data_IF_459030605276
#
_entry.id   IF_459030605276
#
_cell.length_a   1.000
_cell.length_b   1.000
_cell.length_c   1.000
_cell.angle_alpha   90.00
_cell.angle_beta   90.00
_cell.angle_gamma   90.00
#
_symmetry.space_group_name_H-M   'P 1'
#
loop_
_entity.id
_entity.type
_entity.pdbx_description
1 polymer ?
#
# COMPACT_ATOMS: atom_id res chain seq x y z
N UNK A 1 7.36 -2.06 7.28
CA UNK A 1 6.46 -0.83 6.96
C UNK A 1 7.27 -0.10 5.89
N UNK A 2 9.50 -0.10 6.24
CA UNK A 2 10.28 0.77 5.02
C UNK A 2 10.46 -0.25 3.74
N UNK A 3 9.74 -1.87 3.37
CA UNK A 3 9.57 -2.78 2.27
C UNK A 3 8.43 -1.84 1.73
N UNK A 4 7.78 -2.17 2.44
CA UNK A 4 6.53 -1.46 2.04
C UNK A 4 6.05 -0.20 1.34
N UNK A 5 7.23 1.07 1.62
CA UNK A 5 7.32 1.98 1.08
C UNK A 5 7.86 1.90 -0.04
N UNK A 6 9.24 1.06 -0.11
CA UNK A 6 10.06 0.84 -1.40
C UNK A 6 9.36 0.11 -2.31
N UNK A 7 8.52 -0.91 -2.28
CA UNK A 7 7.68 -1.54 -3.36
C UNK A 7 6.77 -0.73 -3.37
N UNK A 8 5.92 0.16 -2.79
CA UNK A 8 4.94 1.16 -3.27
C UNK A 8 5.98 1.91 -4.32
N UNK A 9 6.48 2.25 -4.30
CA UNK A 9 7.51 3.19 -5.56
C UNK A 9 7.86 2.21 -6.70
N UNK A 10 7.95 1.14 -6.72
CA UNK A 10 8.00 0.36 -7.81
C UNK A 10 7.50 0.10 -7.72
N UNK A 11 6.12 -0.44 -7.75
CA UNK A 11 5.00 -0.79 -7.96
C UNK A 11 3.96 0.57 -8.77
N UNK A 12 4.60 1.96 -8.65
CA UNK A 12 3.50 3.34 -8.72
C UNK A 12 2.25 3.46 -8.17
N UNK A 13 2.00 2.31 -7.50
CA UNK A 13 0.98 1.94 -6.28
C UNK A 13 1.07 1.98 -4.89
N UNK A 14 0.56 1.99 -4.14
CA UNK A 14 0.18 1.18 -2.79
C UNK A 14 -0.76 0.04 -3.17
N UNK A 15 -0.71 -0.82 -1.76
CA UNK A 15 -1.79 -2.12 -2.21
C UNK A 15 -2.97 -1.91 -2.57
N UNK A 16 -3.94 -0.54 -2.14
CA UNK A 16 -5.54 -0.37 -2.23
C UNK A 16 -5.34 0.12 -3.76
N UNK A 17 -4.17 1.17 -4.10
CA UNK A 17 -4.12 1.89 -5.17
C UNK A 17 -4.11 0.81 -6.70
N UNK A 18 -3.24 -0.50 -6.33
CA UNK A 18 -3.02 -1.44 -7.02
C UNK A 18 -4.36 -2.14 -7.44
N UNK A 19 -4.84 -2.47 -6.12
CA UNK A 19 -6.19 -2.80 -6.56
C UNK A 19 -7.47 -2.46 -7.15
N UNK A 20 -6.99 -0.71 -7.14
CA UNK A 20 -8.20 0.41 -7.62
C UNK A 20 -7.13 0.43 -9.61
N UNK A 21 -6.28 -0.15 -9.58
CA UNK A 21 -5.62 0.16 -10.88
C UNK A 21 -5.84 -1.05 -11.83
N UNK A 22 -6.22 -2.09 -10.98
CA UNK A 22 -7.21 -3.08 -11.40
C UNK A 22 -8.32 -3.23 -11.86
N UNK A 23 -9.00 -2.76 -10.97
CA UNK A 23 -10.36 -2.30 -11.26
C UNK A 23 -10.61 -1.29 -12.99
N UNK A 24 -9.17 -0.58 -12.51
CA UNK A 24 -9.24 0.58 -14.49
C UNK A 24 -8.91 0.22 -15.36
N UNK A 25 -8.60 -1.96 -15.46
CA UNK A 25 -7.91 -2.35 -16.42
C UNK A 25 -6.58 -2.29 -17.17
N UNK A 26 -5.59 -1.72 -15.77
CA UNK A 26 -4.52 -1.77 -16.19
C UNK A 26 -3.71 -3.51 -15.88
N UNK A 27 -3.01 -4.17 -16.95
CA UNK A 27 -2.16 -5.49 -16.49
C UNK A 27 -1.19 -5.42 -15.56
N UNK A 28 -0.15 -3.81 -15.51
CA UNK A 28 0.67 -3.97 -14.41
C UNK A 28 0.20 -4.17 -13.14
N UNK A 29 -1.12 -3.96 -12.71
CA UNK A 29 -1.36 -4.04 -11.18
C UNK A 29 -1.78 -5.13 -11.25
N UNK A 30 -2.60 -6.54 -12.21
CA UNK A 30 -2.67 -7.54 -12.11
C UNK A 30 -1.58 -8.36 -11.45
N UNK A 31 -0.06 -8.13 -12.00
CA UNK A 31 1.03 -8.56 -11.99
C UNK A 31 1.61 -7.58 -10.21
N UNK A 32 1.11 -6.88 -9.92
CA UNK A 32 1.40 -6.41 -8.41
C UNK A 32 0.46 -7.23 -7.84
N UNK A 33 -0.87 -7.18 -7.84
CA UNK A 33 -1.77 -7.99 -7.02
C UNK A 33 -0.99 -9.35 -6.80
N UNK A 34 -1.20 -10.07 -7.77
CA UNK A 34 -0.23 -11.42 -7.65
C UNK A 34 1.11 -11.48 -6.63
N UNK A 35 1.76 -10.79 -7.14
CA UNK A 35 2.73 -10.79 -6.33
C UNK A 35 2.65 -10.43 -5.07
N UNK A 36 1.71 -9.30 -4.86
CA UNK A 36 1.19 -8.78 -3.35
C UNK A 36 0.87 -10.49 -2.56
N UNK A 37 0.35 -11.33 -3.38
CA UNK A 37 -0.30 -12.48 -2.33
C UNK A 37 1.04 -13.46 -1.96
N UNK A 38 1.89 -13.50 -3.01
CA UNK A 38 3.44 -14.01 -2.65
C UNK A 38 4.15 -14.07 -1.16
N UNK A 39 3.98 -12.13 -2.02
CA UNK A 39 5.25 -11.09 -0.63
C UNK A 39 4.41 -11.97 0.15
N UNK A 40 2.69 -11.60 0.68
CA UNK A 40 2.42 -11.86 2.20
C UNK A 40 1.91 -12.92 2.49
N UNK A 41 2.14 -13.73 1.57
CA UNK A 41 2.12 -15.38 2.06
C UNK A 41 3.22 -15.47 2.63
N UNK A 42 4.29 -15.32 1.64
CA UNK A 42 5.98 -15.97 2.12
C UNK A 42 6.08 -14.97 3.93
N UNK A 43 5.67 -13.68 3.80
CA UNK A 43 5.27 -12.72 5.48
C UNK A 43 4.63 -13.83 6.38
N UNK A 44 3.65 -14.17 5.75
CA UNK A 44 3.28 -15.20 6.66
C UNK A 44 3.76 -16.84 7.22
N UNK A 45 4.64 -17.38 6.43
CA UNK A 45 5.75 -18.30 6.53
C UNK A 45 6.65 -17.84 7.24
N UNK A 46 7.20 -16.32 7.05
CA UNK A 46 8.52 -15.92 8.24
C UNK A 46 7.85 -15.33 9.61
N UNK A 47 6.47 -15.48 9.71
CA UNK A 47 5.98 -14.87 11.03
C UNK A 47 6.56 -15.03 11.93
N UNK A 48 6.86 -15.96 12.57
CA UNK A 48 7.13 -16.66 13.66
C UNK A 48 8.43 -16.10 14.04
N UNK A 49 9.93 -16.22 12.87
CA UNK A 49 11.09 -15.65 12.65
C UNK A 49 10.64 -13.68 13.58
N UNK A 50 9.76 -13.33 12.81
CA UNK A 50 9.45 -11.90 12.89
C UNK A 50 9.75 -11.41 14.76
N UNK A 51 8.42 -12.24 15.06
CA UNK A 51 7.69 -12.41 16.43
C UNK A 51 8.75 -13.03 17.53
N UNK A 52 9.86 -13.57 17.15
CA UNK A 52 11.03 -14.03 18.19
C UNK A 52 11.81 -12.32 18.13
N UNK A 53 12.03 -11.59 17.29
CA UNK A 53 12.80 -10.29 17.44
C UNK A 53 12.00 -8.97 18.33
N UNK A 54 13.39 -8.60 19.43
CA UNK A 54 12.53 -7.47 20.51
C UNK A 54 11.53 -6.43 19.78
N UNK A 55 10.32 -6.72 21.06
CA UNK A 55 9.15 -5.98 20.15
C UNK A 55 9.06 -4.69 21.08
N UNK A 56 8.59 -3.54 20.35
CA UNK A 56 8.72 -2.35 22.05
C UNK A 56 7.04 -3.06 22.09
N UNK A 57 6.61 -2.48 23.73
CA UNK A 57 5.08 -2.38 24.21
C UNK A 57 4.48 -1.63 23.18
N UNK A 58 3.02 -2.28 22.97
CA UNK A 58 2.13 -1.60 22.53
C UNK A 58 1.43 -0.07 23.09
N UNK A 59 2.02 0.95 22.83
CA UNK A 59 1.83 2.33 23.09
C UNK A 59 0.52 2.94 22.28
N UNK A 60 -0.71 2.92 23.29
CA UNK A 60 -1.75 3.94 22.50
C UNK A 60 -2.12 4.86 23.48
N UNK A 61 -1.85 6.44 22.57
CA UNK A 61 -2.22 7.39 22.96
C UNK A 61 -3.68 7.50 23.80
N UNK A 62 -4.99 7.22 23.30
CA UNK A 62 -6.23 7.04 23.63
C UNK A 62 -6.05 6.05 25.18
N UNK A 63 -5.37 4.84 24.98
CA UNK A 63 -5.69 3.96 26.39
C UNK A 63 -4.95 4.78 27.59
N UNK A 64 -3.26 5.11 27.38
CA UNK A 64 -2.31 5.69 28.28
C UNK A 64 -2.95 7.25 28.56
N UNK A 65 -3.44 8.25 28.03
CA UNK A 65 -3.68 9.37 28.35
C UNK A 65 -5.18 9.97 28.06
N UNK A 66 -5.78 8.61 28.03
CA UNK A 66 -7.40 9.02 27.75
C UNK A 66 -7.99 9.08 26.99
N UNK A 67 -9.38 9.21 26.44
CA UNK A 67 -9.77 9.52 25.36
C UNK A 67 -9.65 11.06 24.83
N UNK A 68 -10.24 11.88 25.94
CA UNK A 68 -10.28 13.53 25.75
C UNK A 68 -8.34 13.96 25.04
N UNK A 69 -7.68 13.33 26.24
CA UNK A 69 -6.19 14.22 26.08
C UNK A 69 -5.20 12.98 24.72
N UNK A 70 -6.14 11.93 24.72
CA UNK A 70 -5.30 11.03 23.73
C UNK A 70 -5.68 11.86 22.38
N UNK A 71 -7.22 12.28 21.94
CA UNK A 71 -6.98 12.81 20.79
C UNK A 71 -6.95 14.00 20.24
N UNK A 72 -6.59 14.82 21.27
CA UNK A 72 -6.18 16.29 21.02
C UNK A 72 -4.76 16.02 20.64
N UNK A 73 -4.32 15.22 21.05
CA UNK A 73 -2.24 14.60 21.13
C UNK A 73 -2.32 14.76 19.84
N UNK A 74 -3.22 12.99 19.42
CA UNK A 74 -3.00 12.55 17.81
C UNK A 74 -3.64 14.21 16.85
N UNK A 75 -4.40 14.74 17.22
CA UNK A 75 -4.81 16.05 16.66
C UNK A 75 -3.64 17.08 16.20
N UNK A 76 -2.47 17.02 17.35
CA UNK A 76 -1.63 17.89 17.49
C UNK A 76 -0.34 17.54 16.48
N UNK A 77 -0.67 15.96 16.49
CA UNK A 77 0.53 15.78 15.31
C UNK A 77 0.26 15.34 14.26
N UNK A 78 -1.18 15.36 13.87
CA UNK A 78 -1.71 16.07 12.35
C UNK A 78 -1.51 16.86 12.02
N UNK A 79 -1.61 17.98 13.31
CA UNK A 79 -1.63 19.72 12.94
C UNK A 79 -0.30 19.97 12.97
N UNK A 80 0.99 19.36 13.20
CA UNK A 80 2.07 19.49 13.05
C UNK A 80 2.77 18.91 11.49
N UNK A 81 1.97 17.96 11.33
CA UNK A 81 2.76 17.19 10.45
C UNK A 81 2.31 18.61 9.16
N UNK A 82 0.86 18.75 9.04
CA UNK A 82 0.44 19.51 8.40
C UNK A 82 0.91 20.59 8.06
N UNK A 83 1.61 21.19 9.12
CA UNK A 83 2.53 22.56 9.59
C UNK A 83 3.70 22.77 8.63
N UNK A 84 4.60 21.67 8.96
CA UNK A 84 5.74 21.13 8.30
C UNK A 84 5.57 21.16 6.74
N UNK A 85 4.72 20.40 6.30
CA UNK A 85 4.27 19.83 4.92
C UNK A 85 4.13 21.23 4.34
N UNK A 86 3.00 22.08 4.88
CA UNK A 86 2.91 23.40 3.97
C UNK A 86 3.91 23.89 4.26
N UNK A 87 5.15 24.36 5.43
CA UNK A 87 5.80 25.13 5.21
C UNK A 87 7.35 24.84 4.33
N UNK A 88 7.58 23.07 4.21
CA UNK A 88 8.14 22.52 2.97
C UNK A 88 7.83 22.99 1.50
N UNK A 89 6.28 22.83 1.18
CA UNK A 89 6.31 23.23 0.34
C UNK A 89 5.99 24.63 -0.40
N UNK A 90 6.00 25.64 0.92
CA UNK A 90 5.98 26.94 0.58
C UNK A 90 7.50 27.13 0.43
N UNK A 91 8.16 26.51 1.26
CA UNK A 91 9.55 27.32 1.03
C UNK A 91 10.43 26.44 -0.58
N UNK A 92 9.53 25.80 -1.53
CA UNK A 92 10.18 24.86 -2.33
C UNK A 92 9.73 25.69 -3.53
N UNK A 93 7.97 25.59 -3.35
CA UNK A 93 7.35 26.23 -4.80
C UNK A 93 7.02 27.70 -4.05
N UNK A 94 7.89 28.17 -3.62
CA UNK A 94 6.83 29.95 -3.31
C UNK A 94 5.40 30.08 -2.61
N UNK A 95 4.91 29.01 -2.79
CA UNK A 95 2.92 28.76 -3.09
C UNK A 95 2.96 27.30 -2.56
N UNK A 96 1.55 27.11 -1.83
CA UNK A 96 1.04 26.03 -1.74
C UNK A 96 0.42 25.73 -2.74
N UNK A 97 0.65 24.44 -3.73
CA UNK A 97 -0.15 23.89 -5.12
C UNK A 97 -1.32 23.29 -4.51
N UNK A 98 -2.34 23.78 -4.86
CA UNK A 98 -3.81 23.48 -4.71
C UNK A 98 -3.76 22.36 -6.15
N UNK A 99 -4.37 21.23 -5.62
CA UNK A 99 -4.42 20.30 -7.01
C UNK A 99 -6.47 20.68 -7.18
N UNK A 100 -7.08 21.54 -7.88
CA UNK A 100 -8.29 21.84 -7.78
C UNK A 100 -8.32 21.06 -9.17
N UNK A 101 -9.48 20.31 -9.22
CA UNK A 101 -10.00 20.07 -10.74
C UNK A 101 -11.21 20.79 -10.84
N UNK A 102 -11.06 21.45 -12.48
CA UNK A 102 -12.14 22.68 -12.76
C UNK A 102 -13.17 22.33 -12.77
N UNK A 103 -13.37 20.78 -13.71
CA UNK A 103 -15.11 20.26 -13.67
C UNK A 103 -15.34 19.11 -12.87
N UNK A 104 -16.38 19.62 -12.00
CA UNK A 104 -16.85 18.78 -11.60
C UNK A 104 -18.13 17.52 -11.94
N UNK A 105 -17.86 16.66 -11.77
CA UNK A 105 -19.47 15.93 -12.14
C UNK A 105 -19.42 14.98 -11.13
N UNK A 106 -20.94 15.07 -10.85
CA UNK A 106 -20.83 14.15 -9.44
C UNK A 106 -20.81 11.87 -10.21
N UNK A 107 -21.55 12.39 -11.26
CA UNK A 107 -21.16 10.30 -11.54
C UNK A 107 -19.83 10.05 -12.05
N UNK A 108 -18.90 11.21 -13.43
CA UNK A 108 -18.42 10.54 -14.14
C UNK A 108 -16.59 11.61 -13.47
N UNK A 109 -16.82 12.21 -12.43
CA UNK A 109 -15.83 12.82 -11.81
C UNK A 109 -15.14 13.88 -12.52
N UNK A 110 -13.71 14.18 -12.23
CA UNK A 110 -13.27 14.35 -11.04
C UNK A 110 -13.73 14.92 -9.90
N UNK A 111 -13.48 13.85 -8.53
CA UNK A 111 -14.03 14.59 -7.36
C UNK A 111 -13.50 15.60 -6.87
N UNK A 112 -13.94 17.13 -6.03
CA UNK A 112 -13.35 17.41 -4.99
C UNK A 112 -12.69 16.75 -3.98
N UNK A 113 -11.28 16.80 -4.18
CA UNK A 113 -10.01 15.96 -3.06
C UNK A 113 -11.14 16.09 -1.51
N UNK A 114 -11.72 17.10 -0.90
CA UNK A 114 -12.38 17.21 0.18
C UNK A 114 -13.74 16.25 0.27
N UNK A 115 -14.09 15.89 -0.67
CA UNK A 115 -15.44 15.05 -0.72
C UNK A 115 -15.27 13.69 -1.02
N UNK A 116 -14.16 13.37 -1.84
CA UNK A 116 -13.49 12.05 -1.30
C UNK A 116 -12.84 11.82 -0.13
N UNK A 117 -12.02 12.88 0.15
CA UNK A 117 -12.06 12.20 2.03
C UNK A 117 -12.98 11.95 2.71
N UNK A 118 -13.89 12.83 2.79
CA UNK A 118 -15.19 12.95 3.37
C UNK A 118 -15.59 11.27 3.36
N UNK A 119 -16.37 10.92 2.09
CA UNK A 119 -16.64 9.48 1.50
C UNK A 119 -15.84 8.77 1.69
N UNK A 120 -14.46 8.47 1.48
CA UNK A 120 -13.97 7.43 2.31
C UNK A 120 -13.93 7.42 3.92
N UNK A 121 -14.02 8.50 4.65
CA UNK A 121 -13.94 8.83 6.18
C UNK A 121 -15.29 7.87 6.52
N UNK A 122 -16.43 8.61 5.84
CA UNK A 122 -17.73 7.64 6.08
C UNK A 122 -17.92 6.41 5.89
N UNK A 123 -17.32 5.64 4.87
CA UNK A 123 -17.02 4.20 4.44
C UNK A 123 -16.48 3.72 5.18
N UNK A 124 -15.34 4.14 5.72
CA UNK A 124 -13.95 3.68 7.06
C UNK A 124 -15.41 3.48 8.04
N UNK A 125 -16.17 4.40 8.41
CA UNK A 125 -17.14 4.69 9.86
C UNK A 125 -18.17 3.13 9.61
N UNK A 126 -18.66 3.16 8.21
CA UNK A 126 -19.69 2.46 8.12
C UNK A 126 -19.11 1.07 7.83
N UNK A 127 -17.98 0.72 7.38
CA UNK A 127 -17.14 -1.03 7.51
C UNK A 127 -16.95 -1.17 8.98
N UNK A 128 -16.52 0.00 9.99
CA UNK A 128 -16.12 -0.28 11.37
C UNK A 128 -17.81 -0.78 12.02
N UNK A 129 -18.83 0.02 11.90
CA UNK A 129 -19.78 -0.29 12.32
C UNK A 129 -20.59 -1.63 11.66
N UNK A 130 -20.51 -2.06 10.55
CA UNK A 130 -21.19 -2.91 9.54
C UNK A 130 -20.61 -4.60 10.28
N UNK A 131 -19.36 -4.32 10.27
CA UNK A 131 -18.35 -5.45 10.24
C UNK A 131 -17.66 -5.48 11.31
N UNK A 132 -17.86 -4.59 12.02
CA UNK A 132 -17.24 -4.61 13.55
C UNK A 132 -15.72 -4.59 13.52
N UNK A 133 -15.31 -4.74 12.65
CA UNK A 133 -13.30 -4.25 12.11
C UNK A 133 -13.02 -2.90 11.76
N UNK A 134 -12.24 -2.33 11.58
CA UNK A 134 -11.44 -1.50 10.25
C UNK A 134 -11.40 -1.91 9.25
N UNK A 135 -11.43 -0.83 8.32
CA UNK A 135 -11.20 -1.07 6.89
C UNK A 135 -9.27 -2.03 6.45
N UNK A 136 -9.32 -3.19 6.19
CA UNK A 136 -8.04 -3.57 6.05
C UNK A 136 -7.79 -4.18 4.59
N UNK A 137 -6.81 -4.44 3.99
CA UNK A 137 -6.76 -4.90 2.46
C UNK A 137 -5.77 -6.23 2.82
N UNK A 138 -4.06 -6.32 3.77
CA UNK A 138 -3.11 -6.79 3.74
C UNK A 138 -3.48 -8.08 4.02
N UNK A 139 -4.47 -8.26 5.27
CA UNK A 139 -4.88 -10.09 5.78
C UNK A 139 -5.78 -11.01 4.36
N UNK A 140 -6.15 -10.07 3.58
CA UNK A 140 -6.65 -11.39 2.87
C UNK A 140 -5.56 -12.05 2.14
N UNK A 141 -4.45 -11.18 1.72
CA UNK A 141 -3.45 -11.57 0.89
C UNK A 141 -2.80 -13.21 1.29
N UNK A 142 -2.55 -12.96 2.74
CA UNK A 142 -2.07 -14.69 3.36
C UNK A 142 -3.26 -15.70 3.15
N UNK A 143 -4.35 -15.24 2.92
CA UNK A 143 -5.32 -16.39 2.94
C UNK A 143 -5.59 -17.06 1.72
N UNK A 144 -5.48 -16.20 0.92
CA UNK A 144 -5.43 -16.20 -1.04
C UNK A 144 -4.18 -17.01 -1.11
N UNK A 145 -2.84 -16.53 -0.51
CA UNK A 145 -1.80 -17.61 -0.51
C UNK A 145 -2.13 -19.24 -0.48
N UNK A 146 -2.73 -19.13 1.03
CA UNK A 146 -2.86 -20.49 1.55
C UNK A 146 -3.52 -21.37 0.78
N UNK A 147 -5.09 -20.57 0.35
CA UNK A 147 -6.24 -21.45 -0.28
C UNK A 147 -5.11 -21.70 -1.42
N UNK A 148 -4.49 -21.32 -2.59
CA UNK A 148 -3.77 -21.54 -3.32
C UNK A 148 -3.00 -22.75 -3.27
N UNK A 149 -2.32 -22.69 -2.03
CA UNK A 149 -1.31 -23.57 -2.09
C UNK A 149 -2.09 -24.80 -1.57
N UNK A 150 -3.32 -24.85 -1.04
CA UNK A 150 -4.11 -25.91 -0.57
C UNK A 150 -4.63 -26.58 -2.06
N UNK A 151 -5.31 -25.81 -2.74
CA UNK A 151 -5.33 -26.33 -4.20
C UNK A 151 -4.47 -26.67 -4.63
N UNK A 152 -3.32 -26.38 -5.07
CA UNK A 152 -2.14 -26.72 -5.99
C UNK A 152 -1.80 -28.42 -5.40
N UNK A 153 -1.78 -29.00 -4.16
CA UNK A 153 -1.39 -30.28 -4.17
C UNK A 153 -0.12 -29.82 -3.72
N UNK A 154 0.54 -29.12 -3.51
CA UNK A 154 1.83 -28.92 -3.05
C UNK A 154 1.68 -29.45 -1.63
N UNK A 155 2.46 -30.73 -1.19
CA UNK A 155 2.50 -30.83 0.38
C UNK A 155 3.36 -29.78 1.32
N UNK A 156 2.73 -28.92 1.37
CA UNK A 156 3.09 -27.63 2.58
C UNK A 156 1.54 -27.34 3.23
N UNK A 157 1.95 -27.61 4.68
CA UNK A 157 0.84 -27.54 5.04
C UNK A 157 1.24 -26.25 6.31
N UNK A 158 0.43 -25.17 5.34
CA UNK A 158 0.30 -23.78 5.96
C UNK A 158 -0.36 -24.09 7.17
N UNK A 159 -1.34 -24.39 8.04
CA UNK A 159 -1.87 -24.61 9.23
C UNK A 159 -0.94 -24.38 10.09
N UNK A 160 0.40 -25.19 9.94
CA UNK A 160 1.20 -24.89 11.17
C UNK A 160 2.07 -23.82 11.33
N UNK A 161 2.36 -22.77 9.86
CA UNK A 161 3.07 -21.57 10.47
C UNK A 161 1.91 -20.76 11.24
N UNK A 162 3.00 -20.51 12.26
CA UNK A 162 2.87 -19.51 13.73
C UNK A 162 1.30 -18.38 13.31
N UNK A 163 1.67 -17.67 11.98
CA UNK A 163 0.70 -16.88 11.52
C UNK A 163 -0.87 -17.27 11.35
N UNK A 164 -0.74 -18.43 11.17
CA UNK A 164 -2.26 -18.78 11.62
C UNK A 164 -2.47 -19.32 13.28
N UNK A 165 -1.52 -19.32 13.76
CA UNK A 165 -2.21 -19.64 15.69
C UNK A 165 -3.34 -19.06 15.89
N UNK A 166 -3.67 -17.93 15.69
CA UNK A 166 -4.72 -17.02 16.05
C UNK A 166 -6.11 -17.47 15.84
N UNK A 167 -7.19 -17.76 16.93
CA UNK A 167 -8.13 -18.48 16.43
C UNK A 167 -9.55 -17.87 15.19
N UNK A 168 -9.20 -16.70 15.29
CA UNK A 168 -10.05 -16.05 13.90
C UNK A 168 -9.14 -16.30 12.76
N UNK A 169 -7.62 -16.60 12.63
CA UNK A 169 -7.18 -17.02 11.19
C UNK A 169 -7.22 -18.21 10.92
N UNK A 170 -7.20 -19.19 11.81
CA UNK A 170 -7.73 -20.83 11.75
C UNK A 170 -9.11 -20.87 11.30
N UNK A 171 -10.31 -20.39 11.77
CA UNK A 171 -11.30 -19.99 11.36
C UNK A 171 -11.93 -19.33 9.86
N UNK A 172 -10.49 -18.62 9.69
CA UNK A 172 -10.99 -17.83 8.31
C UNK A 172 -10.13 -18.48 7.09
N UNK A 173 -9.34 -19.56 7.50
CA UNK A 173 -8.22 -20.51 6.83
C UNK A 173 -9.11 -21.75 6.72
N UNK A 174 -10.09 -22.37 7.50
CA UNK A 174 -11.21 -23.20 7.11
C UNK A 174 -12.31 -22.70 6.41
N UNK A 175 -12.80 -21.66 6.13
CA UNK A 175 -13.76 -20.92 5.52
C UNK A 175 -13.54 -20.46 4.85
N UNK A 176 -15.02 -20.01 3.93
CA UNK A 176 -14.65 -19.88 2.30
C UNK A 176 -14.25 -18.76 2.53
N UNK A 177 -13.47 -18.48 0.92
CA UNK A 177 -12.99 -16.94 0.46
C UNK A 177 -14.48 -15.77 0.52
N UNK A 178 -15.54 -16.22 0.13
CA UNK A 178 -16.88 -15.31 0.26
C UNK A 178 -17.56 -15.35 1.35
N UNK A 179 -16.99 -15.28 2.43
CA UNK A 179 -17.33 -15.61 3.91
C UNK A 179 -16.21 -14.58 4.65
N UNK A 180 -15.13 -14.62 3.89
CA UNK A 180 -14.15 -13.63 4.40
C UNK A 180 -14.56 -11.79 4.70
N UNK A 181 -14.67 -11.45 5.32
CA UNK A 181 -15.12 -9.89 5.13
C UNK A 181 -14.09 -9.21 4.36
N UNK A 182 -12.39 -9.50 4.09
CA UNK A 182 -11.58 -8.52 3.79
C UNK A 182 -11.21 -9.32 2.26
N UNK A 183 -11.79 -9.98 1.61
CA UNK A 183 -11.94 -10.56 0.40
C UNK A 183 -13.07 -9.88 -0.37
N UNK A 184 -14.22 -9.91 0.14
CA UNK A 184 -15.49 -9.58 0.13
C UNK A 184 -15.13 -7.64 -0.04
N UNK A 185 -14.27 -6.50 0.92
CA UNK A 185 -14.00 -5.45 0.73
C UNK A 185 -13.40 -5.27 -0.26
N UNK A 186 -12.13 -5.89 -0.77
CA UNK A 186 -11.51 -6.07 -2.26
C UNK A 186 -11.97 -6.42 -3.52
N UNK A 187 -13.11 -7.14 -3.34
CA UNK A 187 -13.85 -7.48 -4.41
C UNK A 187 -14.62 -6.10 -4.31
N UNK A 188 -15.53 -5.68 -3.65
CA UNK A 188 -16.11 -4.44 -3.61
C UNK A 188 -15.22 -3.04 -4.12
N UNK A 189 -13.86 -2.69 -3.91
CA UNK A 189 -13.09 -1.84 -4.23
C UNK A 189 -13.01 -2.15 -5.46
N UNK A 190 -12.40 -3.42 -5.92
CA UNK A 190 -11.99 -3.66 -7.73
C UNK A 190 -13.00 -3.68 -8.67
N UNK A 191 -14.45 -3.87 -8.00
CA UNK A 191 -15.47 -3.52 -8.92
C UNK A 191 -16.04 -2.08 -8.89
N UNK A 192 -15.98 -1.08 -7.57
CA UNK A 192 -16.25 -0.21 -7.37
C UNK A 192 -15.77 1.23 -8.39
N UNK A 193 -14.18 0.72 -8.63
CA UNK A 193 -13.11 0.87 -9.66
C UNK A 193 -13.51 0.67 -10.89
N UNK A 194 -13.97 -0.17 -11.27
CA UNK A 194 -14.30 -0.64 -12.19
C UNK A 194 -15.51 -0.03 -12.92
N UNK A 195 -16.21 0.26 -12.21
CA UNK A 195 -17.65 0.56 -12.30
C UNK A 195 -17.60 2.18 -12.32
N UNK A 196 -16.59 2.86 -11.70
CA UNK A 196 -16.88 4.66 -11.72
C UNK A 196 -15.65 4.98 -13.18
N UNK A 197 -14.70 3.62 -13.39
CA UNK A 197 -14.12 3.92 -14.68
C UNK A 197 -14.90 3.69 -15.77
N UNK A 198 -15.46 2.72 -15.75
CA UNK A 198 -16.86 2.31 -17.22
C UNK A 198 -17.37 3.81 -16.79
N UNK A 199 -18.38 4.11 -16.02
CA UNK A 199 -19.21 5.65 -15.69
C UNK A 199 -18.28 6.81 -16.95
N UNK A 200 -17.31 6.95 -16.17
CA UNK A 200 -16.63 7.99 -16.54
C UNK A 200 -15.58 7.98 -18.08
N UNK A 201 -15.97 6.61 -18.76
CA UNK A 201 -15.24 6.30 -20.17
C UNK A 201 -14.15 6.13 -20.40
N UNK A 202 -13.40 5.97 -19.19
CA UNK A 202 -12.22 6.09 -18.70
C UNK A 202 -11.41 4.22 -18.78
N UNK A 203 -12.53 3.39 -19.04
CA UNK A 203 -12.51 2.34 -18.43
C UNK A 203 -11.42 1.64 -20.04
N UNK A 204 -10.46 1.33 -19.75
CA UNK A 204 -9.34 0.90 -20.67
C UNK A 204 -8.63 -0.28 -20.57
N UNK A 205 -8.70 -1.70 -20.96
CA UNK A 205 -7.66 -2.52 -21.06
C UNK A 205 -6.60 -2.51 -21.47
N UNK A 206 -5.34 -2.11 -21.09
CA UNK A 206 -4.05 -2.18 -21.65
C UNK A 206 -3.33 -3.95 -20.95
N UNK A 207 -2.94 -3.99 -22.30
CA UNK A 207 -2.77 -5.33 -21.95
C UNK A 207 -1.15 -5.49 -22.32
N UNK A 208 -0.94 -4.42 -23.02
CA UNK A 208 0.80 -4.55 -23.22
C UNK A 208 1.40 -4.20 -21.98
N UNK A 209 2.77 -4.68 -21.87
CA UNK A 209 3.59 -3.80 -20.64
C UNK A 209 4.89 -4.27 -21.12
N UNK A 210 5.76 -3.44 -21.25
CA UNK A 210 7.23 -4.03 -21.05
C UNK A 210 7.95 -4.68 -20.17
N UNK A 211 9.13 -5.51 -20.47
CA UNK A 211 9.20 -6.60 -19.56
C UNK A 211 10.18 -6.01 -18.40
N UNK A 212 10.70 -4.81 -18.27
CA UNK A 212 10.56 -3.87 -17.13
C UNK A 212 9.92 -3.46 -16.34
N UNK A 213 8.65 -2.76 -16.93
CA UNK A 213 7.96 -2.53 -15.74
C UNK A 213 7.05 -4.03 -15.04
N UNK A 214 7.01 -5.32 -15.84
CA UNK A 214 6.60 -6.31 -15.35
C UNK A 214 7.44 -6.67 -14.09
N UNK A 215 9.04 -6.29 -14.32
CA UNK A 215 9.60 -7.18 -13.26
C UNK A 215 9.53 -5.83 -12.03
N UNK A 216 9.33 -4.43 -12.30
CA UNK A 216 9.28 -3.98 -11.30
C UNK A 216 8.03 -4.12 -10.59
N UNK A 217 7.04 -4.15 -11.52
CA UNK A 217 5.68 -4.66 -10.84
C UNK A 217 5.73 -5.81 -10.22
N UNK A 218 6.37 -6.71 -10.14
CA UNK A 218 6.66 -8.16 -9.65
C UNK A 218 7.20 -7.92 -8.24
N UNK A 219 8.55 -7.38 -8.33
CA UNK A 219 9.46 -6.84 -6.85
C UNK A 219 8.69 -5.63 -6.21
N UNK A 220 7.98 -4.91 -6.78
CA UNK A 220 7.13 -3.99 -5.94
C UNK A 220 5.85 -4.98 -4.82
N UNK A 221 4.98 -5.37 -5.93
CA UNK A 221 4.13 -5.94 -5.60
C UNK A 221 4.63 -7.22 -4.43
N UNK A 222 5.56 -8.18 -4.42
CA UNK A 222 6.50 -8.78 -3.89
C UNK A 222 6.59 -8.08 -2.24
N UNK A 223 7.80 -6.58 -1.84
CA UNK A 223 7.56 -6.06 -1.30
C UNK A 223 6.22 -5.17 -0.49
N UNK A 224 5.29 -5.12 -1.32
CA UNK A 224 4.26 -4.36 -0.92
C UNK A 224 3.78 -5.44 0.26
N UNK A 225 3.37 -6.91 -0.35
CA UNK A 225 2.52 -7.57 0.31
C UNK A 225 3.35 -7.98 1.94
N UNK A 226 4.88 -8.31 1.31
CA UNK A 226 5.80 -8.93 2.68
C UNK A 226 5.94 -7.91 3.24
N UNK A 227 6.36 -6.95 2.90
CA UNK A 227 6.32 -5.30 4.16
C UNK A 227 4.99 -4.81 4.68
N UNK A 228 4.01 -5.26 4.00
CA UNK A 228 2.86 -4.85 4.92
C UNK A 228 2.41 -6.15 5.74
N UNK A 229 2.55 -7.20 5.54
CA UNK A 229 1.91 -8.64 6.64
C UNK A 229 2.96 -8.12 7.50
N UNK A 230 4.32 -8.16 7.31
CA UNK A 230 4.98 -7.99 8.80
C UNK A 230 5.65 -6.67 9.33
N UNK A 231 4.80 -5.75 8.41
CA UNK A 231 4.27 -3.91 8.93
C UNK A 231 3.01 -3.28 9.53
N UNK A 232 2.51 -5.00 9.71
CA UNK A 232 1.08 -5.35 10.60
C UNK A 232 0.12 -4.06 9.69
N UNK A 233 -0.05 -4.01 8.18
CA UNK A 233 -0.55 -3.42 7.54
C UNK A 233 -0.38 -2.64 6.72
N UNK A 234 -0.94 -1.94 5.60
CA UNK A 234 -0.82 -0.44 4.47
C UNK A 234 -1.19 0.62 5.12
N UNK A 235 -1.14 1.45 4.03
CA UNK A 235 -1.70 3.00 4.18
C UNK A 235 -2.79 3.03 4.85
N UNK A 236 -3.85 1.44 4.69
CA UNK A 236 -5.26 2.02 5.24
C UNK A 236 -5.19 1.49 6.59
N UNK A 237 -4.66 -0.18 6.93
CA UNK A 237 -4.90 -1.06 8.35
C UNK A 237 -3.42 0.17 9.28
N UNK A 238 -2.37 0.44 8.66
CA UNK A 238 -1.22 0.33 9.70
C UNK A 238 -1.15 2.05 9.51
N UNK A 239 -1.22 2.79 8.92
CA UNK A 239 -1.38 4.38 9.08
C UNK A 239 -2.46 4.91 9.53
N UNK A 240 -3.91 4.99 8.70
CA UNK A 240 -4.72 5.45 8.88
C UNK A 240 -5.41 4.68 9.94
N UNK A 241 -5.71 3.31 10.22
CA UNK A 241 -6.45 2.70 11.33
C UNK A 241 -5.52 2.71 12.65
N UNK A 242 -4.48 2.79 12.21
CA UNK A 242 -3.20 2.99 13.98
C UNK A 242 -3.46 4.50 14.28
N UNK A 243 -3.75 5.17 13.05
CA UNK A 243 -3.70 7.00 13.81
C UNK A 243 -4.53 7.21 14.09
N UNK A 244 -6.02 6.67 14.00
CA UNK A 244 -7.49 6.87 14.27
C UNK A 244 -7.30 5.89 15.18
N UNK A 245 -6.71 4.74 16.05
CA UNK A 245 -7.48 4.40 17.31
C UNK A 245 -6.32 4.77 18.25
N UNK A 246 -5.89 6.03 17.81
CA UNK A 246 -4.76 6.71 19.12
C UNK A 246 -3.14 5.47 19.11
N UNK A 247 -2.96 4.81 18.13
CA UNK A 247 -1.44 3.72 18.18
C UNK A 247 -0.40 4.60 17.74
N UNK A 248 0.66 4.81 18.33
CA UNK A 248 1.84 5.19 18.10
C UNK A 248 2.69 4.41 16.85
N UNK A 249 2.09 3.02 16.62
CA UNK A 249 2.41 2.44 16.17
C UNK A 249 2.55 2.97 14.42
N UNK A 250 0.99 3.88 13.88
CA UNK A 250 0.57 4.51 12.88
C UNK A 250 1.84 5.05 12.73
N UNK A 251 2.15 6.41 13.49
CA UNK A 251 3.50 7.10 13.07
C UNK A 251 4.85 6.45 13.02
N UNK A 252 5.29 5.37 14.39
CA UNK A 252 6.37 4.86 13.44
C UNK A 252 6.33 4.40 11.76
N UNK A 253 5.36 3.75 11.53
CA UNK A 253 4.76 3.00 10.59
C UNK A 253 5.29 3.78 9.18
N UNK A 254 4.25 5.50 9.49
CA UNK A 254 4.80 6.37 8.34
C UNK A 254 5.97 6.51 7.88
N UNK A 255 6.73 6.83 9.46
CA UNK A 255 8.43 7.58 8.88
C UNK A 255 8.80 5.95 8.30
N UNK A 256 8.71 4.82 8.78
CA UNK A 256 8.88 3.59 7.86
C UNK A 256 9.33 4.06 6.66
N UNK A 257 8.11 3.56 6.11
CA UNK A 257 7.50 3.74 4.81
C UNK A 257 7.74 4.81 4.52
N UNK A 258 7.69 6.13 4.99
CA UNK A 258 8.45 7.57 3.87
C UNK A 258 9.39 7.38 3.75
N UNK A 259 10.48 6.32 4.28
CA UNK A 259 12.45 6.51 4.52
C UNK A 259 12.31 5.84 3.19
N UNK A 260 11.79 4.34 3.48
CA UNK A 260 11.48 3.18 2.03
C UNK A 260 11.32 4.16 0.36
N UNK A 261 10.25 4.93 0.50
CA UNK A 261 9.82 5.25 -0.67
C UNK A 261 10.86 6.59 -0.78
N UNK A 262 11.46 7.35 -0.09
CA UNK A 262 12.00 8.14 -0.21
C UNK A 262 13.66 7.14 -0.29
N UNK A 263 14.58 6.27 -0.28
CA UNK A 263 15.46 5.63 -0.52
C UNK A 263 15.08 4.88 -2.07
N UNK A 264 14.08 4.35 -2.45
CA UNK A 264 13.63 4.19 -3.84
C UNK A 264 13.48 5.06 -4.97
N UNK A 265 13.39 5.93 -4.71
CA UNK A 265 12.91 7.95 -5.31
C UNK A 265 14.98 8.29 -5.57
N UNK A 266 15.42 7.64 -4.15
CA UNK A 266 17.20 8.44 -4.55
C UNK A 266 17.73 7.27 -5.42
N UNK A 267 17.23 5.72 -5.09
CA UNK A 267 17.81 4.93 -6.31
C UNK A 267 17.51 4.95 -7.80
N UNK A 268 16.40 5.20 -7.81
CA UNK A 268 16.03 5.70 -9.61
C UNK A 268 16.64 6.81 -10.07
N UNK A 269 16.89 7.70 -9.26
CA UNK A 269 17.41 9.22 -9.09
C UNK A 269 18.73 8.82 -10.09
N UNK A 270 19.84 8.07 -9.03
CA UNK A 270 21.17 7.46 -8.99
C UNK A 270 21.10 6.74 -10.66
N UNK A 271 20.35 5.86 -10.49
CA UNK A 271 20.55 4.94 -11.93
C UNK A 271 19.78 5.95 -13.45
N UNK A 272 19.22 7.02 -13.16
CA UNK A 272 18.83 7.49 -14.18
C UNK A 272 20.38 8.49 -14.75
N UNK A 273 21.10 8.87 -13.16
CA UNK A 273 22.09 10.01 -14.10
C UNK A 273 23.30 9.02 -13.89
N UNK A 274 23.58 7.68 -13.57
CA UNK A 274 24.31 6.74 -14.55
C UNK A 274 24.17 6.29 -15.35
N UNK A 275 23.39 6.12 -15.98
CA UNK A 275 22.71 5.73 -17.58
C UNK A 275 22.41 6.79 -18.30
N UNK A 276 22.24 7.99 -18.60
CA UNK A 276 21.58 9.01 -18.90
C UNK A 276 22.54 8.83 -20.20
N UNK A 277 22.22 9.29 -21.55
CA UNK A 277 22.82 8.69 -23.19
C UNK A 277 24.19 9.75 -22.96
N UNK A 278 23.38 10.90 -22.57
CA UNK A 278 24.79 11.76 -22.63
C UNK A 278 26.56 11.43 -22.16
N UNK A 279 26.31 10.51 -20.69
CA UNK A 279 27.17 9.56 -20.46
C UNK A 279 28.06 8.77 -21.42
N UNK A 280 27.15 7.84 -22.52
CA UNK A 280 26.95 6.68 -23.56
C UNK A 280 28.42 7.40 -24.33
N UNK A 281 27.35 8.05 -24.76
CA UNK A 281 27.42 9.33 -26.00
C UNK A 281 29.19 9.85 -25.90
N UNK A 282 29.56 10.40 -24.57
CA UNK A 282 30.53 11.06 -24.26
C UNK A 282 32.11 10.21 -24.14
N UNK A 283 31.75 8.61 -23.74
CA UNK A 283 32.69 7.86 -23.75
C UNK A 283 33.05 6.77 -24.68
N UNK A 284 31.84 6.90 -25.52
CA UNK A 284 32.14 6.76 -27.20
C UNK A 284 33.04 7.32 -28.03
N UNK A 285 32.66 8.62 -27.79
CA UNK A 285 33.53 10.09 -28.73
C UNK A 285 35.20 10.29 -27.59
N UNK A 286 34.88 9.86 -26.79
CA UNK A 286 36.54 9.79 -26.18
C UNK A 286 37.28 8.52 -26.52
N UNK A 287 36.67 7.32 -26.97
CA UNK A 287 37.12 6.14 -27.11
C UNK A 287 37.33 6.26 -29.04
N UNK A 288 37.12 7.28 -29.52
CA UNK A 288 37.20 7.20 -31.05
C UNK A 288 37.97 8.39 -31.21
N UNK A 289 38.73 9.22 -30.54
CA UNK A 289 39.62 10.04 -30.25
C UNK A 289 40.66 9.32 -29.73
N UNK A 290 40.92 8.37 -29.42
CA UNK A 290 41.90 7.49 -28.57
C UNK A 290 42.49 6.42 -29.33
N UNK A 291 41.66 6.37 -30.66
CA UNK A 291 42.11 5.52 -31.92
C UNK A 291 42.15 6.16 -32.98
N UNK A 292 42.53 7.26 -33.25
CA UNK A 292 43.32 7.63 -34.18
C UNK A 292 44.52 9.29 -33.26
#
# INVERSE_FOLDING_TARGET
AFLFGLGAQLASACSSGSLAGLGNGKLRYLIVVAFMVVGATLGSAHFGWWETQASWFSFSLLREWGPAAGIAGNLTLLAALAAVSIWLERRRHGRVIRAEARDYHFLRGPWRLSWGVAVIALLCLATLLLAGRPWVIIAALPLWGAKLIGASGIPLDVAFWEYWGADARIMALESSLWTDVTTLMIAGLVLGTALAAALAGALRWHWRIAPTEALTAAVGGLLLGYGGLVGMGCNIGAFLGGISSGSVHGWVWLLAAFAGTAAAVAIRSLGRRLWSPARVAGKKQRRLRSLS
#
